data_IF_561949635312
#
_entry.id   IF_561949635312
#
_cell.length_a   1.000
_cell.length_b   1.000
_cell.length_c   1.000
_cell.angle_alpha   90.00
_cell.angle_beta   90.00
_cell.angle_gamma   90.00
#
_symmetry.space_group_name_H-M   'P 1'
#
loop_
_entity.id
_entity.type
_entity.pdbx_description
1 polymer ?
#
# COMPACT_ATOMS: atom_id res chain seq x y z
N UNK A 1 -40.11 -59.42 -40.28
CA UNK A 1 -38.55 -59.42 -39.64
C UNK A 1 -38.65 -58.42 -38.30
N UNK A 2 -38.76 -59.34 -37.25
CA UNK A 2 -38.30 -58.06 -36.45
C UNK A 2 -36.66 -57.60 -35.95
N UNK A 3 -35.98 -58.04 -36.44
CA UNK A 3 -34.27 -57.96 -36.38
C UNK A 3 -33.74 -56.38 -36.38
N UNK A 4 -34.06 -55.79 -37.32
CA UNK A 4 -33.73 -54.32 -37.48
C UNK A 4 -34.26 -53.83 -36.74
N UNK A 5 -35.71 -53.84 -36.69
CA UNK A 5 -36.40 -52.91 -35.38
C UNK A 5 -36.29 -53.20 -34.19
N UNK A 6 -35.68 -54.33 -33.74
CA UNK A 6 -35.06 -54.34 -32.52
C UNK A 6 -33.88 -54.14 -32.35
N UNK A 7 -33.38 -53.96 -33.20
CA UNK A 7 -31.94 -52.84 -33.42
C UNK A 7 -32.17 -51.66 -33.17
N UNK A 8 -32.93 -51.13 -33.78
CA UNK A 8 -33.10 -49.65 -33.61
C UNK A 8 -33.92 -49.52 -32.35
N UNK A 9 -34.55 -50.39 -31.97
CA UNK A 9 -35.15 -49.83 -30.38
C UNK A 9 -34.29 -49.98 -29.45
N UNK A 10 -33.24 -51.10 -29.50
CA UNK A 10 -32.54 -51.28 -28.24
C UNK A 10 -30.89 -50.08 -28.85
N UNK A 11 -30.91 -49.57 -30.02
CA UNK A 11 -29.92 -48.12 -30.27
C UNK A 11 -30.86 -47.26 -29.84
N UNK A 12 -32.03 -47.05 -29.80
CA UNK A 12 -32.66 -45.47 -29.25
C UNK A 12 -33.01 -45.82 -27.49
N UNK A 13 -33.18 -46.69 -27.04
CA UNK A 13 -33.13 -46.88 -26.05
C UNK A 13 -31.48 -46.84 -25.55
N UNK A 14 -30.46 -46.89 -25.44
CA UNK A 14 -29.87 -46.78 -25.43
C UNK A 14 -29.11 -45.19 -25.62
N UNK A 15 -29.65 -44.65 -26.35
CA UNK A 15 -29.62 -43.14 -26.94
C UNK A 15 -30.58 -42.31 -25.77
N UNK A 16 -31.38 -43.25 -25.28
CA UNK A 16 -32.81 -42.21 -24.09
C UNK A 16 -31.82 -42.34 -22.47
N UNK A 17 -31.33 -43.49 -22.55
CA UNK A 17 -30.51 -43.63 -21.29
C UNK A 17 -29.31 -42.76 -21.31
N UNK A 18 -28.18 -42.20 -22.45
CA UNK A 18 -27.37 -41.58 -22.41
C UNK A 18 -27.73 -39.99 -21.97
N UNK A 19 -28.82 -39.56 -22.69
CA UNK A 19 -29.48 -38.52 -22.41
C UNK A 19 -29.37 -37.87 -21.12
N UNK A 20 -29.79 -38.41 -20.24
CA UNK A 20 -30.03 -38.36 -18.97
C UNK A 20 -28.69 -38.61 -18.06
N UNK A 21 -27.66 -38.86 -18.46
CA UNK A 21 -26.32 -39.43 -18.04
C UNK A 21 -25.80 -37.77 -18.11
N UNK A 22 -25.44 -37.46 -19.82
CA UNK A 22 -24.96 -36.39 -20.01
C UNK A 22 -25.97 -35.11 -19.45
N UNK A 23 -26.95 -35.26 -18.78
CA UNK A 23 -27.83 -34.19 -18.01
C UNK A 23 -27.01 -34.37 -17.05
N UNK A 24 -27.03 -34.99 -16.80
CA UNK A 24 -26.55 -35.09 -15.12
C UNK A 24 -25.07 -34.83 -15.08
N UNK A 25 -23.81 -35.02 -15.86
CA UNK A 25 -22.89 -34.43 -16.17
C UNK A 25 -22.62 -33.20 -16.42
N UNK A 26 -23.31 -32.72 -17.27
CA UNK A 26 -23.49 -31.07 -17.56
C UNK A 26 -23.75 -30.38 -16.33
N UNK A 27 -25.04 -30.80 -15.58
CA UNK A 27 -25.51 -29.83 -14.12
C UNK A 27 -23.84 -30.14 -13.19
N UNK A 28 -23.42 -31.52 -13.12
CA UNK A 28 -22.29 -31.37 -12.09
C UNK A 28 -21.26 -30.38 -12.76
N UNK A 29 -21.05 -30.25 -13.93
CA UNK A 29 -19.82 -29.87 -14.65
C UNK A 29 -20.28 -27.90 -14.52
N UNK A 30 -21.69 -27.28 -14.85
CA UNK A 30 -21.70 -26.21 -14.24
C UNK A 30 -21.81 -25.93 -12.66
N UNK A 31 -22.12 -26.86 -12.22
CA UNK A 31 -22.14 -27.35 -10.41
C UNK A 31 -20.20 -26.41 -10.24
N UNK A 32 -19.65 -27.30 -10.86
CA UNK A 32 -18.22 -27.15 -10.71
C UNK A 32 -17.95 -26.06 -10.74
N UNK A 33 -18.16 -25.24 -12.23
CA UNK A 33 -17.71 -24.11 -13.26
C UNK A 33 -18.27 -22.83 -11.57
N UNK A 34 -19.49 -23.35 -11.57
CA UNK A 34 -19.90 -21.48 -10.43
C UNK A 34 -19.53 -21.68 -9.58
N UNK A 35 -18.67 -22.85 -8.62
CA UNK A 35 -18.28 -22.98 -7.58
C UNK A 35 -16.58 -22.59 -7.67
N UNK A 36 -16.13 -22.78 -8.36
CA UNK A 36 -14.63 -22.41 -8.88
C UNK A 36 -14.86 -21.06 -9.41
N UNK A 37 -15.57 -20.34 -9.76
CA UNK A 37 -15.46 -18.69 -10.42
C UNK A 37 -16.04 -17.82 -8.90
N UNK A 38 -16.85 -18.31 -8.34
CA UNK A 38 -17.20 -17.95 -6.74
C UNK A 38 -16.35 -18.18 -6.04
N UNK A 39 -15.03 -18.60 -5.85
CA UNK A 39 -14.11 -19.24 -5.28
C UNK A 39 -12.67 -18.03 -5.30
N UNK A 40 -12.58 -18.07 -6.74
CA UNK A 40 -11.69 -17.35 -7.49
C UNK A 40 -12.36 -15.97 -7.37
N UNK A 41 -13.43 -15.63 -7.29
CA UNK A 41 -13.90 -14.23 -6.96
C UNK A 41 -13.77 -13.44 -5.68
N UNK A 42 -14.25 -14.83 -4.73
CA UNK A 42 -13.86 -14.69 -3.51
C UNK A 42 -12.18 -14.20 -3.28
N UNK A 43 -11.46 -14.58 -3.13
CA UNK A 43 -9.62 -14.65 -3.85
C UNK A 43 -9.43 -13.35 -4.25
N UNK A 44 -10.16 -12.67 -5.36
CA UNK A 44 -9.44 -12.03 -6.00
C UNK A 44 -10.41 -10.71 -5.39
N UNK A 45 -11.44 -10.55 -4.25
CA UNK A 45 -11.77 -9.42 -3.38
C UNK A 45 -11.01 -9.74 -2.35
N UNK A 46 -10.38 -10.83 -1.82
CA UNK A 46 -9.39 -10.32 -0.36
C UNK A 46 -7.88 -9.65 -0.94
N UNK A 47 -7.69 -10.10 -2.12
CA UNK A 47 -6.54 -9.85 -2.28
C UNK A 47 -7.05 -7.98 -2.98
N UNK A 48 -7.73 -7.52 -3.06
CA UNK A 48 -7.85 -6.11 -3.82
C UNK A 48 -8.04 -5.54 -2.41
N UNK A 49 -8.92 -5.81 -1.30
CA UNK A 49 -9.00 -5.99 -0.17
C UNK A 49 -7.62 -5.66 0.50
N UNK A 50 -6.45 -6.44 0.44
CA UNK A 50 -5.35 -6.55 0.88
C UNK A 50 -4.25 -5.34 0.12
N UNK A 51 -4.62 -5.14 -1.46
CA UNK A 51 -4.07 -3.79 -1.96
C UNK A 51 -4.39 -2.92 -1.70
N UNK A 52 -5.91 -2.34 -1.48
CA UNK A 52 -6.49 -0.95 -0.70
C UNK A 52 -5.75 -0.73 0.51
N UNK A 53 -5.76 -1.83 1.27
CA UNK A 53 -5.27 -1.75 3.17
C UNK A 53 -3.52 -1.14 2.89
N UNK A 54 -2.88 -1.68 1.77
CA UNK A 54 -1.60 -1.77 1.85
C UNK A 54 -1.44 0.02 0.81
N UNK A 55 -2.15 0.15 -0.41
CA UNK A 55 -2.01 1.65 -0.95
C UNK A 55 -2.31 2.53 0.56
N UNK A 56 -3.36 2.66 1.67
CA UNK A 56 -3.65 3.44 2.46
C UNK A 56 -2.66 3.60 3.55
N UNK A 57 -2.56 2.61 3.69
CA UNK A 57 -0.70 2.60 4.61
C UNK A 57 0.17 3.35 4.06
N UNK A 58 0.35 3.45 2.42
CA UNK A 58 1.48 3.55 2.07
C UNK A 58 1.06 5.26 1.97
N UNK A 59 0.27 5.46 1.67
CA UNK A 59 -0.26 6.76 1.39
C UNK A 59 -0.05 7.60 2.93
N UNK A 60 -0.19 7.33 4.00
CA UNK A 60 -0.06 7.42 5.25
C UNK A 60 1.50 7.35 5.34
N UNK A 61 1.86 6.60 5.29
CA UNK A 61 3.54 6.53 5.31
C UNK A 61 4.32 7.98 4.89
N UNK A 62 3.72 7.92 3.25
CA UNK A 62 4.30 9.16 2.65
C UNK A 62 3.81 10.58 3.49
N UNK A 63 2.40 10.89 4.08
CA UNK A 63 2.31 12.08 4.74
C UNK A 63 3.10 12.04 5.42
N UNK A 64 3.11 11.01 6.50
CA UNK A 64 4.12 11.10 7.85
C UNK A 64 5.59 11.80 7.24
N UNK A 65 5.54 11.08 6.58
CA UNK A 65 7.78 11.39 5.85
C UNK A 65 7.13 13.01 5.25
N UNK A 66 6.64 13.23 4.57
CA UNK A 66 6.21 14.63 3.95
C UNK A 66 6.43 15.60 5.64
N UNK A 67 5.52 14.92 6.50
CA UNK A 67 5.50 16.17 7.70
C UNK A 67 6.87 16.10 8.42
N UNK A 68 6.74 14.71 8.41
CA UNK A 68 8.26 14.68 9.22
C UNK A 68 9.71 15.69 8.51
N UNK A 69 9.67 15.71 7.46
CA UNK A 69 11.00 16.33 6.34
C UNK A 69 10.61 17.95 6.62
N UNK A 70 9.02 18.26 6.76
CA UNK A 70 9.11 19.63 6.64
C UNK A 70 9.22 20.21 8.45
N UNK A 71 8.96 19.23 9.24
CA UNK A 71 9.14 19.79 10.69
C UNK A 71 10.88 19.34 11.08
N UNK A 72 11.75 18.52 10.05
CA UNK A 72 12.99 19.01 10.38
C UNK A 72 13.62 20.41 9.93
N UNK A 73 13.13 20.64 8.65
CA UNK A 73 13.60 21.90 7.70
C UNK A 73 13.26 23.16 9.01
N UNK A 74 12.54 22.39 9.68
CA UNK A 74 12.12 24.19 10.12
C UNK A 74 13.33 23.98 11.78
N UNK A 75 13.06 23.07 12.05
CA UNK A 75 13.98 22.29 13.19
C UNK A 75 15.60 23.18 12.82
N UNK A 76 15.92 23.04 11.39
CA UNK A 76 17.32 23.63 10.73
C UNK A 76 16.98 24.46 11.03
N UNK A 77 16.37 25.24 10.22
CA UNK A 77 15.86 26.63 10.11
C UNK A 77 16.38 27.76 11.42
N UNK A 78 15.69 27.19 12.49
CA UNK A 78 15.59 26.96 13.91
C UNK A 78 17.19 27.15 14.56
N UNK A 79 17.46 26.01 14.39
CA UNK A 79 18.97 25.83 14.67
C UNK A 79 20.23 26.96 14.18
N UNK A 80 19.77 27.31 13.00
CA UNK A 80 20.67 28.10 12.27
C UNK A 80 20.61 29.08 12.79
N UNK A 81 19.06 30.14 13.07
CA UNK A 81 18.81 31.18 13.79
C UNK A 81 20.01 31.41 15.24
N UNK A 82 19.54 30.37 15.95
CA UNK A 82 19.96 30.50 17.13
C UNK A 82 21.61 30.44 17.11
N UNK A 83 22.17 29.70 15.85
CA UNK A 83 23.63 29.68 15.97
C UNK A 83 24.04 30.92 15.67
N UNK A 84 23.42 32.19 14.67
CA UNK A 84 23.67 33.24 14.55
C UNK A 84 23.48 34.49 15.40
N UNK A 85 22.38 33.95 16.48
CA UNK A 85 21.89 34.77 17.66
C UNK A 85 23.42 34.53 18.51
N UNK A 86 23.62 33.20 18.47
CA UNK A 86 24.90 32.97 19.77
C UNK A 86 25.96 33.74 19.13
N UNK A 87 26.25 33.57 17.78
CA UNK A 87 27.60 34.04 17.13
C UNK A 87 27.54 35.57 17.43
N UNK A 88 26.56 36.07 17.07
CA UNK A 88 26.00 37.40 17.39
C UNK A 88 26.67 38.19 18.55
N UNK A 89 25.85 37.22 19.84
CA UNK A 89 26.12 37.73 21.40
C UNK A 89 27.51 37.28 21.93
N UNK A 90 28.40 36.64 20.81
CA UNK A 90 29.60 36.31 21.41
C UNK A 90 30.50 37.54 20.71
N UNK A 91 30.64 37.70 19.46
CA UNK A 91 30.77 39.28 18.91
C UNK A 91 30.66 40.71 19.78
N UNK A 92 29.74 40.51 20.43
CA UNK A 92 29.23 41.86 20.84
C UNK A 92 29.67 41.74 22.27
N UNK A 93 29.77 40.74 23.15
CA UNK A 93 30.53 40.40 24.31
C UNK A 93 31.90 40.61 24.06
N UNK A 94 32.74 40.15 22.94
CA UNK A 94 33.81 39.62 22.91
C UNK A 94 34.54 41.33 22.28
N UNK A 95 33.78 42.19 21.41
CA UNK A 95 34.10 43.80 21.12
C UNK A 95 33.89 44.42 22.53
N UNK A 96 32.95 44.63 23.23
CA UNK A 96 33.27 44.88 24.64
C UNK A 96 34.18 44.88 25.71
N UNK A 97 34.35 43.50 25.74
CA UNK A 97 35.54 43.02 26.24
C UNK A 97 36.82 43.78 26.21
N UNK A 98 37.23 43.59 24.71
CA UNK A 98 38.53 44.53 24.20
C UNK A 98 38.24 45.97 24.48
N UNK A 99 36.84 46.60 23.94
CA UNK A 99 36.59 47.93 24.31
C UNK A 99 37.44 48.31 25.63
N UNK A 100 36.47 47.59 26.92
CA UNK A 100 36.72 47.76 28.04
C UNK A 100 38.31 47.41 28.95
N UNK A 101 39.19 46.58 28.11
CA UNK A 101 40.56 46.38 27.94
C UNK A 101 41.21 48.06 27.82
N UNK A 102 40.61 48.47 26.48
CA UNK A 102 41.42 49.53 25.78
C UNK A 102 41.18 50.55 26.63
N UNK A 103 40.14 50.85 26.99
CA UNK A 103 39.81 51.80 27.93
C UNK A 103 40.40 51.99 29.64
N UNK A 104 40.50 50.39 29.87
CA UNK A 104 41.38 50.11 31.33
C UNK A 104 43.07 50.81 30.87
N UNK A 105 43.75 50.08 29.64
CA UNK A 105 44.99 50.91 29.20
C UNK A 105 45.45 52.26 29.46
N UNK A 106 44.10 52.48 28.59
CA UNK A 106 43.92 54.20 28.25
C UNK A 106 44.11 54.97 29.73
N UNK A 107 42.99 54.65 30.58
CA UNK A 107 43.64 54.68 32.42
C UNK A 107 44.33 54.63 32.90
N UNK A 108 45.79 53.58 32.71
CA UNK A 108 46.49 53.45 33.23
C UNK A 108 47.61 54.11 33.28
N UNK A 109 47.72 54.62 31.53
CA UNK A 109 48.53 55.61 30.95
C UNK A 109 48.25 57.36 31.33
#
# INVERSE_FOLDING_TARGET
MPLPFLGTLSGHQALLSLLPSLCIQKAALEGTLAETEARFGAQLAQIQALISGIEAQLSDVRADTERQNQEYQHLMDIKTRLEQEIATYRNLLEGQDAYYNDLSLAKAL
#
